data_IF_351892100871
#
_entry.id   IF_351892100871
#
_cell.length_a   1.000
_cell.length_b   1.000
_cell.length_c   1.000
_cell.angle_alpha   90.00
_cell.angle_beta   90.00
_cell.angle_gamma   90.00
#
_symmetry.space_group_name_H-M   'P 1'
#
loop_
_entity.id
_entity.type
_entity.pdbx_description
1 polymer ?
#
# COMPACT_ATOMS: atom_id res chain seq x y z
N UNK A 1 5.18 7.82 -20.51
CA UNK A 1 5.70 8.70 -20.11
C UNK A 1 5.58 8.30 -18.29
N UNK A 2 6.10 8.98 -17.12
CA UNK A 2 5.55 8.84 -15.90
C UNK A 2 5.55 9.93 -15.35
N UNK A 3 4.96 10.31 -14.57
CA UNK A 3 4.62 11.84 -13.67
C UNK A 3 6.33 11.95 -12.96
N UNK A 4 6.68 10.90 -12.24
CA UNK A 4 8.16 10.94 -11.48
C UNK A 4 9.33 11.29 -12.70
N UNK A 5 9.16 11.15 -13.83
CA UNK A 5 10.30 11.29 -14.75
C UNK A 5 10.04 12.79 -15.67
N UNK A 6 9.07 13.18 -15.76
CA UNK A 6 8.33 14.58 -16.06
C UNK A 6 9.35 15.32 -14.77
N UNK A 7 8.80 15.12 -13.47
CA UNK A 7 9.63 15.81 -12.51
C UNK A 7 10.74 16.29 -12.45
N UNK A 8 11.77 15.12 -12.96
CA UNK A 8 13.44 15.33 -13.44
C UNK A 8 13.35 16.27 -14.05
N UNK A 9 12.62 16.61 -15.08
CA UNK A 9 12.99 17.41 -16.17
C UNK A 9 12.67 18.22 -15.54
N UNK A 10 11.79 18.94 -15.19
CA UNK A 10 10.98 20.09 -14.53
C UNK A 10 12.13 20.67 -13.25
N UNK A 11 12.81 19.87 -12.82
CA UNK A 11 13.66 19.85 -11.57
C UNK A 11 14.75 20.84 -12.30
N UNK A 12 15.02 19.93 -13.42
CA UNK A 12 16.39 20.36 -13.92
C UNK A 12 16.41 21.66 -15.04
N UNK A 13 15.05 21.78 -15.20
CA UNK A 13 15.29 23.34 -16.09
C UNK A 13 14.97 24.56 -15.67
N UNK A 14 14.20 24.09 -14.06
CA UNK A 14 13.59 25.51 -12.99
C UNK A 14 15.35 25.35 -12.47
N UNK A 15 16.25 24.39 -12.45
CA UNK A 15 17.49 24.86 -11.68
C UNK A 15 18.48 25.70 -12.84
N UNK A 16 18.27 25.23 -14.37
CA UNK A 16 18.52 26.24 -14.81
C UNK A 16 18.57 27.79 -15.22
N UNK A 17 17.36 27.64 -14.48
CA UNK A 17 16.80 29.11 -14.48
C UNK A 17 17.49 30.16 -13.44
N UNK A 18 18.09 29.55 -12.00
CA UNK A 18 18.21 29.57 -11.02
C UNK A 18 17.71 29.64 -9.98
N UNK A 19 16.37 28.61 -9.61
CA UNK A 19 15.93 28.58 -8.82
C UNK A 19 16.31 27.06 -8.23
N UNK A 20 16.27 27.13 -7.22
CA UNK A 20 17.09 26.00 -6.39
C UNK A 20 15.55 24.96 -5.73
N UNK A 21 15.78 23.88 -5.59
CA UNK A 21 15.02 22.64 -4.95
C UNK A 21 15.01 23.19 -3.36
N UNK A 22 14.31 23.48 -2.68
CA UNK A 22 13.83 23.71 -1.21
C UNK A 22 13.48 21.89 -0.51
N UNK A 23 14.40 20.91 0.06
CA UNK A 23 14.07 20.02 0.49
C UNK A 23 13.71 18.94 -0.23
N UNK A 24 13.14 17.63 0.08
CA UNK A 24 13.01 16.90 -1.14
C UNK A 24 11.76 16.76 -2.10
N UNK A 25 11.94 16.50 -3.22
CA UNK A 25 10.80 16.48 -4.09
C UNK A 25 9.63 15.47 -3.29
N UNK A 26 8.45 15.96 -3.64
CA UNK A 26 7.74 14.83 -2.54
C UNK A 26 6.98 13.79 -3.80
N UNK A 27 6.57 12.32 -3.77
CA UNK A 27 5.63 11.40 -3.89
C UNK A 27 5.02 11.20 -3.15
N UNK A 28 3.60 11.30 -3.53
CA UNK A 28 2.55 11.53 -2.52
C UNK A 28 1.35 10.47 -3.19
N UNK A 29 1.05 9.45 -2.87
CA UNK A 29 0.33 8.53 -3.09
C UNK A 29 -1.04 8.74 -2.68
N UNK A 30 -1.88 8.85 -3.33
CA UNK A 30 -3.50 9.28 -2.76
C UNK A 30 -4.66 7.53 -2.95
N UNK A 31 -6.06 8.16 -2.36
CA UNK A 31 -6.54 6.64 -2.16
C UNK A 31 -6.15 5.73 -3.26
N UNK A 32 -6.25 4.67 -2.63
CA UNK A 32 -5.41 3.58 -3.77
C UNK A 32 -6.87 2.66 -4.32
N UNK A 33 -7.91 3.31 -3.84
CA UNK A 33 -9.59 2.17 -4.01
C UNK A 33 -10.23 3.22 -5.47
N UNK A 34 -10.16 4.55 -5.85
CA UNK A 34 -10.55 5.10 -6.64
C UNK A 34 -10.12 4.53 -8.09
N UNK A 35 -11.35 4.22 -9.01
CA UNK A 35 -11.68 3.43 -10.11
C UNK A 35 -10.72 4.46 -11.07
N UNK A 36 -11.04 5.86 -10.75
CA UNK A 36 -10.32 6.69 -11.99
C UNK A 36 -9.40 7.01 -12.41
N UNK A 37 -8.32 6.20 -11.34
CA UNK A 37 -7.22 6.40 -10.80
C UNK A 37 -5.88 5.98 -12.25
N UNK A 38 -5.07 6.77 -12.55
CA UNK A 38 -3.80 5.99 -13.15
C UNK A 38 -3.03 4.91 -12.03
N UNK A 39 -2.09 4.23 -12.81
CA UNK A 39 -1.51 2.76 -11.76
C UNK A 39 -0.63 3.80 -10.70
N UNK A 40 -1.15 3.17 -9.23
CA UNK A 40 -0.30 3.62 -8.47
C UNK A 40 -0.74 4.97 -7.99
N UNK A 41 -1.99 5.70 -8.61
CA UNK A 41 -2.42 6.82 -8.02
C UNK A 41 -1.66 7.63 -7.30
N UNK A 42 -0.58 8.45 -8.12
CA UNK A 42 0.24 8.84 -7.23
C UNK A 42 0.70 10.39 -7.79
N UNK A 43 1.13 11.39 -6.90
CA UNK A 43 0.91 13.15 -7.43
C UNK A 43 1.96 13.54 -6.77
N UNK A 44 2.93 14.29 -7.44
CA UNK A 44 4.29 15.25 -7.31
C UNK A 44 4.19 16.60 -6.40
N UNK A 45 4.83 16.65 -5.50
CA UNK A 45 4.94 18.31 -5.11
C UNK A 45 6.41 18.74 -4.70
N UNK A 46 7.10 19.72 -5.65
CA UNK A 46 7.96 20.39 -5.70
C UNK A 46 8.06 21.50 -4.80
N UNK A 47 9.33 22.43 -4.29
CA UNK A 47 9.40 23.64 -3.59
C UNK A 47 10.30 24.21 -3.83
N UNK A 48 9.92 25.30 -4.82
CA UNK A 48 11.49 26.01 -5.29
C UNK A 48 11.68 27.26 -4.85
N UNK A 49 12.36 27.94 -4.81
CA UNK A 49 12.94 29.19 -4.22
C UNK A 49 14.44 29.58 -4.66
N UNK A 50 15.03 30.57 -4.09
CA UNK A 50 16.23 31.07 -3.80
C UNK A 50 17.17 30.08 -2.49
N UNK A 51 17.89 28.94 -2.56
CA UNK A 51 18.02 28.04 -1.48
C UNK A 51 19.00 28.71 -0.34
N UNK A 52 18.98 28.27 0.48
CA UNK A 52 20.27 28.15 1.73
C UNK A 52 20.63 27.32 3.20
N UNK A 53 21.28 27.43 3.82
CA UNK A 53 21.53 26.47 4.86
C UNK A 53 22.11 24.95 4.40
N UNK A 54 22.18 24.11 4.93
CA UNK A 54 22.59 22.48 4.42
C UNK A 54 22.44 22.40 2.84
N UNK A 55 23.24 22.12 1.90
CA UNK A 55 23.01 21.42 0.67
C UNK A 55 23.51 19.87 0.81
N UNK A 56 22.05 19.43 0.24
CA UNK A 56 22.54 17.86 0.25
C UNK A 56 22.51 17.24 -1.35
N UNK A 57 22.98 16.60 -2.11
CA UNK A 57 22.86 15.64 -3.44
C UNK A 57 21.62 14.78 -2.99
N UNK A 58 20.44 15.18 -4.10
CA UNK A 58 18.70 14.37 -4.16
C UNK A 58 19.09 14.09 -5.33
N UNK A 59 20.15 13.91 -6.71
CA UNK A 59 19.39 13.06 -7.89
C UNK A 59 20.93 13.58 -8.77
N UNK A 60 20.84 13.00 -9.63
CA UNK A 60 21.39 13.13 -11.08
C UNK A 60 21.10 12.86 -11.81
N UNK A 61 20.55 14.03 -12.88
CA UNK A 61 19.72 14.52 -14.08
C UNK A 61 20.41 15.15 -15.28
N UNK A 62 21.24 14.17 -16.20
CA UNK A 62 22.48 14.95 -16.75
C UNK A 62 23.47 16.31 -16.00
N UNK A 63 23.33 15.89 -14.77
CA UNK A 63 24.46 16.44 -13.85
C UNK A 63 23.80 16.44 -12.49
N UNK A 64 24.50 17.02 -11.77
CA UNK A 64 24.34 16.57 -10.13
C UNK A 64 23.01 17.64 -9.60
N UNK A 65 21.63 17.08 -9.45
CA UNK A 65 20.65 17.67 -8.70
C UNK A 65 20.85 18.39 -6.87
N UNK A 66 20.71 19.33 -6.69
CA UNK A 66 21.38 19.48 -5.06
C UNK A 66 19.62 20.15 -4.55
N UNK A 67 19.33 19.76 -3.40
CA UNK A 67 18.53 20.81 -2.19
C UNK A 67 19.46 21.43 -1.36
N UNK A 68 18.57 22.36 -0.84
CA UNK A 68 18.75 23.68 0.03
C UNK A 68 17.45 23.12 1.46
N UNK A 69 18.40 23.28 2.57
CA UNK A 69 17.20 23.05 3.68
C UNK A 69 16.57 24.23 4.24
N UNK A 70 16.84 25.29 3.86
CA UNK A 70 15.60 26.42 4.08
C UNK A 70 15.47 27.08 2.83
N UNK A 71 14.82 27.85 2.39
CA UNK A 71 14.19 28.67 1.33
C UNK A 71 14.40 30.32 2.11
N UNK A 72 15.10 31.45 1.42
CA UNK A 72 15.00 32.39 1.54
C UNK A 72 14.53 33.38 0.84
N UNK A 73 14.18 33.08 -0.41
CA UNK A 73 13.21 33.37 -1.12
C UNK A 73 11.96 32.88 -2.41
N UNK A 74 11.23 33.67 -2.16
CA UNK A 74 10.43 32.58 -3.37
C UNK A 74 10.83 32.60 -4.62
N UNK A 75 10.36 31.76 -5.74
CA UNK A 75 10.62 32.31 -6.94
C UNK A 75 9.57 33.13 -7.15
N UNK A 76 9.63 33.33 -9.08
CA UNK A 76 8.51 34.10 -9.72
C UNK A 76 8.12 32.58 -10.13
N UNK A 77 6.23 33.03 -10.17
CA UNK A 77 5.76 31.82 -10.56
C UNK A 77 5.77 31.92 -12.09
N UNK A 78 5.63 32.87 -12.82
CA UNK A 78 5.36 32.87 -14.07
C UNK A 78 6.52 31.90 -14.94
N UNK A 79 7.91 32.59 -14.34
CA UNK A 79 8.97 32.29 -15.06
C UNK A 79 8.88 30.69 -14.91
N UNK A 80 8.39 30.10 -14.01
CA UNK A 80 8.18 28.88 -13.21
C UNK A 80 7.24 28.01 -14.57
N UNK A 81 6.16 28.67 -14.34
CA UNK A 81 5.10 27.62 -14.97
C UNK A 81 5.08 27.78 -16.64
N UNK A 82 5.70 28.80 -17.18
CA UNK A 82 6.39 28.82 -18.62
C UNK A 82 6.81 27.71 -18.98
N UNK A 83 7.66 27.37 -18.21
CA UNK A 83 8.68 26.23 -18.72
C UNK A 83 7.98 25.15 -17.69
N UNK A 84 6.95 24.54 -17.26
CA UNK A 84 6.83 23.69 -16.68
C UNK A 84 5.68 23.00 -17.60
N UNK A 85 5.07 24.15 -18.61
CA UNK A 85 3.44 24.41 -19.70
C UNK A 85 4.47 23.69 -20.92
N UNK A 86 5.59 24.03 -21.22
CA UNK A 86 6.28 23.90 -22.36
C UNK A 86 7.14 22.36 -21.88
N UNK A 87 7.36 22.38 -20.71
CA UNK A 87 7.69 20.77 -20.50
C UNK A 87 6.67 19.60 -20.85
N UNK A 88 5.46 19.84 -19.82
CA UNK A 88 4.49 19.06 -20.29
C UNK A 88 3.78 18.14 -21.37
N UNK A 89 3.80 20.06 -22.19
CA UNK A 89 3.35 19.81 -23.60
C UNK A 89 3.69 19.29 -24.70
N UNK A 90 5.42 19.13 -24.36
CA UNK A 90 6.28 17.98 -24.96
C UNK A 90 6.32 16.79 -24.31
N UNK A 91 5.70 16.15 -23.25
CA UNK A 91 6.98 15.14 -22.91
C UNK A 91 5.54 14.18 -22.49
N UNK A 92 3.93 15.04 -21.82
CA UNK A 92 3.26 14.12 -21.73
C UNK A 92 2.30 13.42 -22.83
N UNK A 93 2.01 11.96 -22.78
CA UNK A 93 1.21 11.57 -23.79
C UNK A 93 -0.33 11.91 -23.65
N UNK A 94 -0.35 13.28 -24.14
CA UNK A 94 -1.36 13.38 -24.82
C UNK A 94 -2.52 12.87 -25.52
N UNK A 95 -2.53 12.12 -25.99
CA UNK A 95 -3.13 10.89 -26.84
C UNK A 95 -3.93 10.22 -26.14
N UNK A 96 -2.94 9.71 -25.10
CA UNK A 96 -4.52 8.65 -23.90
C UNK A 96 -5.16 9.87 -23.71
N UNK A 97 -6.43 9.27 -23.32
CA UNK A 97 -7.63 9.28 -23.20
C UNK A 97 -7.54 9.15 -21.27
N UNK A 98 -6.62 8.65 -20.73
CA UNK A 98 -6.52 8.27 -19.52
C UNK A 98 -5.64 9.72 -19.37
N UNK A 99 -4.93 10.15 -19.57
CA UNK A 99 -4.09 10.90 -19.32
C UNK A 99 -4.71 12.39 -19.18
N UNK A 100 -4.90 12.65 -17.83
CA UNK A 100 -5.05 14.55 -17.64
C UNK A 100 -4.21 15.22 -16.46
N UNK A 101 -3.49 15.88 -16.99
CA UNK A 101 -2.30 16.52 -16.15
C UNK A 101 -2.79 17.81 -16.06
N UNK A 102 -2.08 18.05 -14.76
CA UNK A 102 -2.35 18.94 -14.07
C UNK A 102 -1.71 19.43 -13.06
N UNK A 103 -1.21 20.96 -13.26
CA UNK A 103 -0.29 21.40 -12.39
C UNK A 103 -0.60 22.59 -11.74
N UNK A 104 -0.54 22.63 -10.10
CA UNK A 104 -1.20 23.65 -9.64
C UNK A 104 0.42 24.62 -8.75
N UNK A 105 0.34 25.74 -8.32
CA UNK A 105 1.26 26.62 -8.11
C UNK A 105 0.82 27.66 -6.84
N UNK A 106 1.12 27.09 -6.05
CA UNK A 106 1.07 27.91 -4.38
C UNK A 106 1.94 28.85 -3.84
N UNK A 107 1.64 29.74 -4.02
CA UNK A 107 2.94 30.28 -2.28
C UNK A 107 3.00 29.75 -1.35
N UNK A 108 1.96 29.32 -0.31
CA UNK A 108 1.98 28.78 0.82
C UNK A 108 0.84 27.30 0.75
N UNK A 109 1.09 26.17 1.62
CA UNK A 109 1.01 25.03 1.27
C UNK A 109 -1.02 25.33 1.80
N UNK A 110 -2.06 24.52 0.56
CA UNK A 110 -2.87 24.10 0.70
C UNK A 110 -3.46 23.31 1.93
N UNK A 111 -4.40 23.76 2.70
CA UNK A 111 -4.89 23.08 4.04
C UNK A 111 -4.80 21.37 3.88
N UNK A 112 -4.62 21.01 5.16
CA UNK A 112 -3.95 19.38 5.24
C UNK A 112 -5.25 18.48 4.84
N UNK A 113 -6.50 18.78 5.37
CA UNK A 113 -7.83 18.43 4.64
C UNK A 113 -8.24 17.62 3.50
N UNK A 114 -7.49 18.71 2.12
CA UNK A 114 -7.26 18.49 0.89
C UNK A 114 -6.42 16.87 0.75
N UNK A 115 -5.42 16.85 1.52
CA UNK A 115 -4.28 16.07 1.82
C UNK A 115 -5.12 14.68 1.85
N UNK A 116 -6.13 15.17 3.16
CA UNK A 116 -6.67 13.56 4.13
C UNK A 116 -7.53 12.93 3.42
N UNK A 117 -8.58 13.97 3.24
CA UNK A 117 -9.35 13.80 2.23
C UNK A 117 -9.54 12.83 0.57
N UNK A 118 -8.11 13.26 0.29
CA UNK A 118 -7.45 12.54 -1.07
C UNK A 118 -6.74 11.84 -1.31
N UNK A 119 -6.59 11.25 -0.09
CA UNK A 119 -5.73 10.15 0.69
C UNK A 119 -6.99 8.85 1.08
N UNK A 120 -7.55 9.25 1.60
CA UNK A 120 -8.72 8.76 2.31
C UNK A 120 -9.98 8.63 1.75
N UNK A 121 -10.47 9.60 1.20
CA UNK A 121 -12.07 9.44 0.16
C UNK A 121 -12.01 10.14 -0.99
N UNK A 122 -13.51 10.08 -1.86
CA UNK A 122 -13.70 10.69 -3.13
C UNK A 122 -13.54 12.45 -3.09
N UNK A 123 -12.33 12.48 -3.54
CA UNK A 123 -12.08 14.30 -3.30
C UNK A 123 -12.74 14.63 -4.59
N UNK A 124 -13.60 15.45 -4.87
CA UNK A 124 -13.84 16.15 -6.32
C UNK A 124 -13.34 17.22 -7.45
N UNK A 125 -13.06 17.19 -8.26
CA UNK A 125 -12.68 18.55 -8.55
C UNK A 125 -13.03 20.00 -8.84
N UNK A 126 -14.22 19.60 -8.23
CA UNK A 126 -15.32 20.91 -7.57
C UNK A 126 -14.44 21.49 -6.28
N UNK A 127 -14.33 20.67 -5.58
CA UNK A 127 -13.81 21.10 -4.30
C UNK A 127 -12.27 21.50 -4.57
N UNK A 128 -11.23 20.78 -5.17
CA UNK A 128 -10.22 21.12 -5.28
C UNK A 128 -10.07 22.60 -5.72
N UNK A 129 -11.36 22.99 -7.07
CA UNK A 129 -10.99 24.08 -7.68
C UNK A 129 -11.31 25.34 -6.92
N UNK A 130 -12.04 25.35 -5.97
CA UNK A 130 -12.52 26.33 -4.88
C UNK A 130 -11.38 26.20 -3.60
N UNK A 131 -10.69 25.80 -3.62
CA UNK A 131 -9.41 26.04 -2.83
C UNK A 131 -8.19 26.51 -3.55
N UNK A 132 -7.93 26.22 -4.58
CA UNK A 132 -7.23 27.02 -5.81
C UNK A 132 -8.11 28.49 -6.25
N UNK A 133 -9.07 28.17 -6.45
CA UNK A 133 -9.90 29.67 -6.35
C UNK A 133 -9.24 30.76 -5.25
N UNK A 134 -9.61 30.37 -3.78
CA UNK A 134 -9.06 30.80 -2.30
C UNK A 134 -8.20 30.99 -2.41
N UNK A 135 -7.08 30.42 -2.27
CA UNK A 135 -5.99 30.87 -2.00
C UNK A 135 -5.42 31.33 -3.04
N UNK A 136 -5.80 32.08 -4.54
CA UNK A 136 -5.04 33.19 -5.16
C UNK A 136 -3.88 32.20 -6.39
N UNK A 137 -3.87 30.82 -6.35
CA UNK A 137 -3.60 29.44 -6.96
C UNK A 137 -3.19 29.94 -8.79
N UNK A 138 -2.06 30.37 -9.34
CA UNK A 138 -1.69 29.58 -10.13
C UNK A 138 -2.13 27.90 -10.90
N UNK A 139 -2.36 27.63 -12.21
CA UNK A 139 -2.50 26.68 -12.50
C UNK A 139 -2.59 26.20 -14.04
N UNK A 140 -1.99 24.70 -14.24
CA UNK A 140 -2.21 24.38 -15.99
C UNK A 140 -3.24 23.20 -16.07
N UNK A 141 -4.32 23.50 -16.72
CA UNK A 141 -4.99 22.24 -16.69
C UNK A 141 -5.22 21.55 -17.91
N UNK A 142 -4.90 20.38 -18.25
CA UNK A 142 -5.22 19.82 -20.11
C UNK A 142 -6.47 18.76 -19.33
N UNK A 143 -6.88 18.97 -20.53
CA UNK A 143 -7.97 18.06 -20.87
C UNK A 143 -9.34 18.26 -19.82
N UNK A 144 -9.36 17.30 -19.34
CA UNK A 144 -10.64 17.41 -17.81
C UNK A 144 -9.90 17.47 -16.63
N UNK A 145 -8.73 18.35 -16.63
CA UNK A 145 -8.37 18.79 -15.72
C UNK A 145 -8.15 17.93 -13.80
N UNK A 146 -8.35 16.33 -14.68
CA UNK A 146 -8.32 15.36 -13.01
C UNK A 146 -7.04 15.54 -12.41
N UNK A 147 -5.86 16.01 -13.04
CA UNK A 147 -4.32 15.78 -12.43
C UNK A 147 -4.56 17.05 -11.27
N UNK A 148 -5.50 17.93 -11.40
CA UNK A 148 -5.13 19.30 -10.46
C UNK A 148 -5.34 18.64 -8.66
N UNK A 149 -6.62 17.02 -8.94
CA UNK A 149 -6.70 16.79 -7.64
C UNK A 149 -5.75 16.27 -6.89
N UNK A 150 -4.81 15.32 -7.85
CA UNK A 150 -3.71 14.94 -7.48
C UNK A 150 -2.46 15.75 -6.71
N UNK A 151 -2.20 16.80 -7.83
CA UNK A 151 -1.33 17.92 -7.64
C UNK A 151 -1.53 18.68 -6.64
N UNK A 152 -2.79 19.07 -6.26
CA UNK A 152 -3.30 20.03 -4.79
C UNK A 152 -2.98 19.44 -3.65
N UNK A 153 -3.41 17.83 -3.39
CA UNK A 153 -3.04 17.30 -2.39
C UNK A 153 -1.78 16.39 -2.28
N UNK A 154 -0.73 16.47 -3.33
CA UNK A 154 0.30 16.39 -2.95
C UNK A 154 1.30 17.89 -2.28
N UNK A 155 0.97 19.21 -2.94
CA UNK A 155 1.12 19.97 -1.89
C UNK A 155 0.61 20.21 -0.47
N UNK A 156 -0.93 19.63 -0.24
CA UNK A 156 -1.36 19.81 0.97
C UNK A 156 -0.48 18.80 1.99
N UNK A 157 0.45 17.75 1.85
CA UNK A 157 0.35 16.83 2.30
C UNK A 157 1.45 17.38 3.77
N UNK A 158 1.85 16.77 4.64
CA UNK A 158 2.12 17.34 6.44
C UNK A 158 2.53 16.11 6.47
N UNK A 159 3.57 15.07 6.38
CA UNK A 159 3.52 13.98 7.17
C UNK A 159 3.56 13.60 8.46
N UNK A 160 2.73 12.57 9.32
CA UNK A 160 3.00 12.14 10.50
C UNK A 160 3.90 11.57 10.25
N UNK A 161 3.95 10.50 9.41
CA UNK A 161 4.90 9.36 9.19
C UNK A 161 5.66 9.33 7.72
N UNK A 162 6.50 8.78 7.32
CA UNK A 162 7.54 9.69 5.84
C UNK A 162 8.47 8.29 5.94
N UNK A 163 8.65 8.18 4.39
CA UNK A 163 9.53 7.29 3.97
C UNK A 163 10.34 8.12 2.63
N UNK A 164 11.30 7.46 2.35
CA UNK A 164 12.16 7.76 0.83
C UNK A 164 11.94 6.40 -0.12
N UNK A 165 12.10 6.97 -1.29
CA UNK A 165 12.18 6.39 -1.96
C UNK A 165 13.46 7.06 -3.42
N UNK A 166 14.53 6.20 -3.55
CA UNK A 166 15.12 6.28 -4.04
C UNK A 166 14.61 6.17 -5.99
N UNK A 167 14.91 6.49 -6.88
CA UNK A 167 14.09 6.02 -8.28
C UNK A 167 15.05 6.33 -9.24
N UNK A 168 15.46 5.16 -9.96
CA UNK A 168 16.73 4.67 -10.93
C UNK A 168 15.89 5.18 -12.29
N UNK A 169 16.17 5.72 -13.46
CA UNK A 169 15.61 5.55 -14.86
C UNK A 169 16.53 5.31 -16.19
N UNK A 170 16.09 4.64 -16.86
CA UNK A 170 16.73 4.25 -18.34
C UNK A 170 16.21 5.13 -19.30
N UNK A 171 17.09 4.54 -20.18
CA UNK A 171 17.01 5.50 -21.61
C UNK A 171 16.62 4.52 -22.69
N UNK A 172 15.54 3.94 -22.54
CA UNK A 172 14.68 3.19 -23.54
C UNK A 172 15.56 1.74 -23.38
N UNK A 173 15.55 0.48 -24.21
CA UNK A 173 16.38 -0.79 -24.10
C UNK A 173 15.87 -1.47 -23.02
N UNK A 174 16.68 -2.70 -22.98
CA UNK A 174 15.75 -3.85 -21.60
C UNK A 174 16.01 -3.46 -19.88
N UNK A 175 15.50 -3.44 -19.66
CA UNK A 175 15.03 -3.55 -18.50
C UNK A 175 15.58 -4.73 -17.54
N UNK A 176 16.77 -4.32 -17.03
CA UNK A 176 17.52 -5.62 -16.19
C UNK A 176 18.13 -5.44 -14.52
N UNK A 177 17.80 -6.38 -13.73
CA UNK A 177 18.54 -6.00 -12.22
C UNK A 177 18.43 -7.25 -11.90
N UNK A 178 20.04 -7.43 -11.41
CA UNK A 178 20.28 -8.57 -10.93
C UNK A 178 19.57 -8.94 -9.57
N UNK A 179 19.37 -10.18 -9.55
CA UNK A 179 19.04 -10.85 -8.66
C UNK A 179 19.45 -11.11 -7.17
N UNK A 180 20.37 -11.25 -7.43
CA UNK A 180 21.36 -11.85 -6.07
C UNK A 180 22.32 -10.33 -5.50
N UNK A 181 22.26 -9.55 -6.17
CA UNK A 181 22.62 -8.15 -5.76
C UNK A 181 21.35 -7.15 -5.27
N UNK A 182 20.31 -7.35 -5.80
CA UNK A 182 19.07 -6.89 -4.94
C UNK A 182 19.10 -7.82 -3.60
N UNK A 183 19.28 -9.13 -3.63
CA UNK A 183 19.54 -10.00 -1.90
C UNK A 183 20.49 -9.75 -1.15
N UNK A 184 21.25 -9.37 -1.58
CA UNK A 184 22.89 -8.98 -0.98
C UNK A 184 22.11 -7.43 -0.21
N UNK A 185 21.68 -6.51 -1.18
CA UNK A 185 21.37 -4.75 -0.69
C UNK A 185 20.17 -5.23 0.44
N UNK A 186 19.58 -5.85 0.43
CA UNK A 186 18.20 -6.32 1.18
C UNK A 186 18.88 -6.34 2.74
N UNK A 187 19.57 -6.56 2.59
CA UNK A 187 20.48 -8.11 3.52
C UNK A 187 21.39 -7.00 4.74
N UNK A 188 21.82 -5.75 3.77
CA UNK A 188 22.88 -5.03 3.94
C UNK A 188 22.35 -3.78 4.31
N UNK A 189 21.13 -3.18 4.13
CA UNK A 189 20.32 -1.92 4.15
C UNK A 189 19.21 -2.40 4.96
N UNK A 190 19.28 -2.66 6.03
CA UNK A 190 18.19 -3.07 7.33
C UNK A 190 17.12 -2.32 6.93
N UNK A 191 17.14 -0.47 6.83
CA UNK A 191 16.16 0.75 7.08
C UNK A 191 15.49 0.74 5.70
N UNK A 192 15.89 -0.07 4.32
CA UNK A 192 15.11 -0.39 2.90
C UNK A 192 14.04 -1.72 3.75
N UNK A 193 12.98 -1.74 2.82
CA UNK A 193 12.15 -2.61 2.73
C UNK A 193 11.41 -2.37 1.56
N UNK A 194 10.46 -4.17 1.27
CA UNK A 194 9.61 -4.30 0.50
C UNK A 194 11.11 -4.36 -0.84
N UNK A 195 12.09 -5.19 -1.07
CA UNK A 195 13.13 -4.76 -1.96
C UNK A 195 13.11 -5.99 -2.65
N UNK A 196 12.80 -7.55 -2.54
CA UNK A 196 12.89 -9.23 -2.41
C UNK A 196 11.84 -9.74 -1.79
N UNK A 197 11.19 -10.57 -2.79
CA UNK A 197 10.21 -11.20 -1.75
C UNK A 197 10.76 -12.59 -2.23
N UNK A 198 11.51 -13.42 -0.89
CA UNK A 198 11.75 -14.64 -0.73
C UNK A 198 11.35 -15.67 -1.04
N UNK A 199 9.80 -15.63 -0.42
CA UNK A 199 8.81 -16.87 -0.62
C UNK A 199 8.26 -17.14 -2.47
N UNK A 200 8.34 -15.75 -2.57
CA UNK A 200 7.97 -15.87 -4.79
C UNK A 200 8.90 -16.03 -5.15
N UNK A 201 10.63 -15.51 -4.87
CA UNK A 201 11.17 -15.37 -5.40
C UNK A 201 11.04 -14.25 -6.40
N UNK A 202 10.84 -13.17 -6.42
CA UNK A 202 10.69 -11.84 -6.88
C UNK A 202 11.33 -10.55 -6.44
N UNK A 203 11.77 -9.66 -7.85
CA UNK A 203 12.25 -8.48 -7.38
C UNK A 203 11.21 -7.00 -7.40
N UNK A 204 11.20 -6.77 -6.29
CA UNK A 204 10.06 -6.25 -6.28
C UNK A 204 10.07 -4.46 -6.95
N UNK A 205 11.86 -4.20 -6.42
CA UNK A 205 12.05 -3.00 -6.72
C UNK A 205 12.08 -2.59 -8.02
N UNK A 206 11.67 -3.64 -9.21
CA UNK A 206 11.93 -3.17 -10.20
C UNK A 206 10.46 -3.47 -10.93
N UNK A 207 10.17 -2.06 -11.36
CA UNK A 207 8.41 -2.50 -12.43
C UNK A 207 8.70 -3.65 -13.80
N UNK A 208 7.33 -4.16 -13.78
CA UNK A 208 6.87 -4.91 -14.66
C UNK A 208 6.29 -3.94 -15.73
N UNK A 209 5.73 -2.46 -16.14
CA UNK A 209 5.27 -1.65 -16.98
C UNK A 209 6.60 -0.91 -17.78
N UNK A 210 6.66 -0.73 -19.38
CA UNK A 210 7.09 -0.10 -20.22
C UNK A 210 7.38 1.49 -19.81
N UNK A 211 7.58 1.49 -18.76
CA UNK A 211 7.84 3.02 -18.35
C UNK A 211 9.61 3.56 -17.82
N UNK A 212 9.56 4.28 -18.09
CA UNK A 212 11.44 4.39 -18.01
C UNK A 212 12.03 4.52 -16.55
N UNK A 213 11.39 4.11 -15.76
CA UNK A 213 12.02 3.76 -14.44
C UNK A 213 12.57 2.03 -14.26
N UNK A 214 13.97 2.26 -13.57
CA UNK A 214 14.26 1.00 -13.87
C UNK A 214 14.55 0.47 -12.75
N UNK A 215 14.69 0.98 -11.65
CA UNK A 215 14.17 0.48 -10.29
C UNK A 215 13.92 1.51 -9.41
N UNK A 216 13.45 1.07 -8.44
CA UNK A 216 12.94 2.16 -6.88
C UNK A 216 13.37 1.33 -5.73
N UNK A 217 14.01 1.62 -4.64
CA UNK A 217 14.41 1.29 -3.59
C UNK A 217 13.46 2.59 -2.17
N UNK A 218 12.89 1.50 -1.16
CA UNK A 218 12.61 2.01 -0.54
C UNK A 218 12.87 2.18 0.89
N UNK A 219 13.16 3.27 1.29
CA UNK A 219 13.80 2.80 2.72
C UNK A 219 13.21 4.11 3.91
N UNK A 220 13.70 4.37 5.26
CA UNK A 220 13.80 5.37 6.00
C UNK A 220 14.46 6.27 6.10
N UNK A 221 16.18 5.78 5.73
CA UNK A 221 17.43 6.66 5.96
C UNK A 221 17.74 7.04 4.06
N UNK A 222 17.91 7.93 4.14
CA UNK A 222 18.55 8.48 2.77
C UNK A 222 19.71 8.21 2.29
N UNK A 223 20.89 8.33 3.38
CA UNK A 223 22.05 7.77 2.77
C UNK A 223 22.46 6.35 2.47
N UNK A 224 21.66 5.67 3.44
CA UNK A 224 21.82 3.84 3.02
C UNK A 224 20.96 3.70 1.71
N UNK A 225 19.84 4.73 1.61
CA UNK A 225 19.18 4.34 0.41
C UNK A 225 20.15 4.66 -0.98
N UNK A 226 21.18 5.62 -0.89
CA UNK A 226 21.99 6.14 -1.68
C UNK A 226 23.00 4.84 -1.98
N UNK A 227 23.27 4.43 -0.68
CA UNK A 227 24.53 2.69 -0.55
C UNK A 227 23.51 1.80 -1.07
N UNK A 228 22.52 1.47 -0.85
CA UNK A 228 21.55 0.69 -1.78
C UNK A 228 21.27 0.64 -3.05
N UNK A 229 21.11 1.50 -3.78
CA UNK A 229 21.35 2.23 -4.98
C UNK A 229 22.85 1.51 -5.79
N UNK A 230 23.68 2.01 -5.22
CA UNK A 230 25.02 1.43 -5.80
C UNK A 230 25.58 0.15 -5.51
N UNK A 231 24.89 -0.96 -4.64
CA UNK A 231 24.81 -2.29 -4.68
C UNK A 231 24.12 -2.59 -5.42
N UNK A 232 23.33 -2.14 -6.15
CA UNK A 232 22.33 -2.80 -7.07
C UNK A 232 22.63 -2.99 -8.44
N UNK A 233 23.34 -4.03 -8.87
CA UNK A 233 23.77 -4.34 -10.31
C UNK A 233 22.73 -4.12 -11.20
N UNK A 234 22.20 -3.36 -12.09
CA UNK A 234 21.68 -3.44 -13.51
C UNK A 234 21.95 -2.96 -14.54
N UNK A 235 21.39 -2.71 -15.80
CA UNK A 235 21.50 -1.95 -16.81
C UNK A 235 21.83 -0.30 -16.67
N UNK A 236 22.33 0.36 -17.40
CA UNK A 236 22.84 1.42 -17.32
C UNK A 236 21.87 2.54 -16.66
N UNK A 237 22.27 2.75 -15.56
CA UNK A 237 21.49 3.68 -15.01
C UNK A 237 21.43 5.18 -15.70
N UNK A 238 21.02 5.53 -16.31
CA UNK A 238 20.74 7.02 -17.05
C UNK A 238 20.71 8.16 -16.00
N UNK A 239 19.79 8.46 -14.99
CA UNK A 239 19.73 9.63 -14.04
C UNK A 239 18.97 8.84 -13.10
N UNK A 240 18.70 9.48 -11.55
CA UNK A 240 18.30 8.77 -10.38
C UNK A 240 18.00 9.89 -9.38
N UNK A 241 16.82 10.12 -8.55
CA UNK A 241 16.09 11.29 -7.75
C UNK A 241 15.51 10.41 -6.82
N UNK A 242 15.70 11.01 -5.52
CA UNK A 242 15.28 11.09 -4.18
C UNK A 242 13.82 11.37 -3.82
N UNK A 243 12.99 10.93 -3.86
CA UNK A 243 11.24 11.50 -2.94
C UNK A 243 11.82 11.11 -1.74
N UNK A 244 10.84 12.48 -0.96
CA UNK A 244 10.27 11.70 0.14
C UNK A 244 8.61 11.45 -0.45
N UNK A 245 7.84 10.60 0.63
CA UNK A 245 6.85 9.99 0.35
C UNK A 245 6.22 9.32 1.47
N UNK A 246 4.89 9.17 1.03
CA UNK A 246 4.06 8.67 2.15
C UNK A 246 3.63 6.97 2.14
N UNK A 247 4.67 6.46 1.37
CA UNK A 247 4.73 4.92 0.74
C UNK A 247 5.06 4.08 2.54
N UNK A 248 4.39 3.63 2.41
CA UNK A 248 4.22 2.21 3.61
C UNK A 248 3.97 2.78 5.01
N UNK A 249 3.18 3.78 4.89
CA UNK A 249 2.59 5.02 6.10
C UNK A 249 1.46 4.45 6.55
N UNK A 250 0.67 3.42 6.50
CA UNK A 250 -0.42 3.09 6.14
C UNK A 250 -1.94 4.61 6.60
N UNK A 251 -1.18 5.53 6.27
CA UNK A 251 -1.88 6.83 5.69
C UNK A 251 -3.10 6.87 5.01
N UNK A 252 -3.71 5.83 4.16
CA UNK A 252 -4.98 5.57 3.61
C UNK A 252 -6.33 5.61 4.84
N UNK A 253 -5.77 4.40 5.47
CA UNK A 253 -6.15 3.81 6.27
C UNK A 253 -7.58 4.54 7.56
N UNK A 254 -8.35 3.42 8.08
CA UNK A 254 -9.32 4.32 8.75
C UNK A 254 -10.14 3.47 9.50
N UNK A 255 -10.07 3.68 10.68
CA UNK A 255 -11.22 2.49 11.70
C UNK A 255 -12.18 3.12 11.26
N UNK A 256 -12.73 1.94 11.35
CA UNK A 256 -14.40 1.79 11.01
C UNK A 256 -15.28 0.63 11.83
N UNK A 257 -16.39 0.97 11.87
CA UNK A 257 -17.44 -0.33 12.15
C UNK A 257 -17.85 -0.49 11.45
N UNK A 258 -18.16 -1.69 11.16
CA UNK A 258 -18.84 -2.68 9.89
C UNK A 258 -19.43 -1.84 9.33
N UNK A 259 -20.85 -1.38 10.10
CA UNK A 259 -21.48 -0.71 9.24
C UNK A 259 -21.27 0.99 9.01
N UNK A 260 -20.65 1.52 9.33
CA UNK A 260 -19.98 2.48 8.81
C UNK A 260 -19.17 1.76 7.46
N UNK A 261 -18.35 0.80 6.81
CA UNK A 261 -18.03 0.92 6.17
C UNK A 261 -18.42 1.11 4.64
N UNK A 262 -18.16 2.07 3.78
CA UNK A 262 -18.01 2.49 2.80
C UNK A 262 -17.20 1.99 1.40
N UNK A 263 -17.65 1.65 0.41
CA UNK A 263 -17.16 1.25 -0.83
C UNK A 263 -16.00 2.63 -1.29
N UNK A 264 -14.78 2.22 -1.74
CA UNK A 264 -13.76 3.00 -2.12
C UNK A 264 -12.93 3.70 -1.27
N UNK A 265 -13.20 3.45 0.66
CA UNK A 265 -12.38 3.54 1.49
C UNK A 265 -11.51 2.47 1.68
N UNK A 266 -10.82 2.66 2.56
CA UNK A 266 -9.62 1.73 3.33
C UNK A 266 -9.78 1.70 4.78
N UNK A 267 -10.06 0.44 5.46
CA UNK A 267 -10.72 0.69 6.45
C UNK A 267 -9.63 -0.47 7.16
N UNK A 268 -10.16 -0.01 8.72
CA UNK A 268 -9.16 -0.78 9.93
C UNK A 268 -10.87 -1.13 10.07
N UNK A 269 -10.87 -2.52 10.69
CA UNK A 269 -12.02 -2.87 10.95
C UNK A 269 -11.67 -4.43 12.22
N UNK A 270 -12.38 -4.29 13.20
CA UNK A 270 -12.61 -5.77 14.37
C UNK A 270 -13.95 -5.94 14.26
N UNK A 271 -13.91 -7.50 14.44
CA UNK A 271 -14.65 -8.27 14.42
C UNK A 271 -14.38 -9.44 14.38
N UNK A 272 -15.51 -10.51 14.37
CA UNK A 272 -15.18 -12.03 14.97
C UNK A 272 -15.57 -12.75 13.68
N UNK A 273 -14.48 -13.98 13.29
CA UNK A 273 -15.12 -14.56 12.20
C UNK A 273 -16.33 -15.56 12.49
N UNK A 274 -17.02 -15.06 11.35
CA UNK A 274 -18.45 -15.43 11.26
C UNK A 274 -19.25 -16.69 10.05
N UNK A 275 -18.66 -16.30 8.80
CA UNK A 275 -18.67 -17.48 7.92
C UNK A 275 -17.35 -17.68 7.87
N UNK A 276 -16.78 -19.40 7.73
CA UNK A 276 -15.58 -19.46 7.78
C UNK A 276 -14.77 -19.33 6.13
N UNK A 277 -13.58 -19.45 5.83
CA UNK A 277 -12.93 -18.89 4.59
C UNK A 277 -13.25 -19.97 3.40
N UNK A 278 -13.50 -20.03 2.59
CA UNK A 278 -13.70 -20.71 1.73
C UNK A 278 -12.89 -20.08 0.59
N UNK A 279 -12.95 -21.07 -0.63
CA UNK A 279 -12.12 -21.04 -1.62
C UNK A 279 -12.86 -20.77 -3.08
N UNK A 280 -12.88 -19.48 -3.62
CA UNK A 280 -13.57 -19.38 -5.10
C UNK A 280 -13.00 -19.92 -6.45
N UNK A 281 -13.34 -19.70 -7.65
CA UNK A 281 -12.84 -19.90 -8.70
C UNK A 281 -11.38 -18.69 -9.03
N UNK A 282 -10.43 -19.70 -9.25
CA UNK A 282 -9.75 -18.13 -9.69
C UNK A 282 -8.58 -17.90 -8.33
N UNK A 283 -9.03 -19.22 -6.99
CA UNK A 283 -7.84 -19.30 -6.07
C UNK A 283 -8.55 -18.10 -4.79
N UNK A 284 -9.16 -17.49 -4.98
CA UNK A 284 -9.47 -16.85 -3.80
C UNK A 284 -10.02 -16.97 -2.81
N UNK A 285 -9.99 -15.88 -1.78
CA UNK A 285 -10.18 -16.76 -0.04
C UNK A 285 -11.09 -16.14 0.38
N UNK A 286 -12.29 -16.40 0.67
CA UNK A 286 -13.72 -15.17 0.93
C UNK A 286 -14.03 -16.12 2.54
N UNK A 287 -13.94 -14.97 3.12
CA UNK A 287 -14.56 -15.01 4.77
C UNK A 287 -15.42 -14.03 4.71
N UNK A 288 -16.44 -14.16 6.19
CA UNK A 288 -17.05 -13.04 6.93
C UNK A 288 -15.89 -12.72 8.22
N UNK A 289 -16.31 -11.64 8.61
CA UNK A 289 -16.22 -10.94 10.33
C UNK A 289 -17.68 -10.43 10.56
N UNK A 290 -17.91 -10.54 11.63
CA UNK A 290 -19.32 -9.90 12.50
C UNK A 290 -18.90 -9.51 13.21
N UNK A 291 -19.37 -7.97 14.14
CA UNK A 291 -19.29 -7.60 15.00
C UNK A 291 -21.35 -7.50 15.56
N UNK A 292 -21.41 -5.61 14.99
CA UNK A 292 -22.86 -5.94 15.15
C UNK A 292 -23.49 -6.23 13.69
N UNK A 293 -22.85 -5.60 12.96
CA UNK A 293 -23.21 -6.46 11.48
C UNK A 293 -22.47 -7.38 10.56
N UNK A 294 -22.28 -7.76 9.86
CA UNK A 294 -21.43 -8.92 8.72
C UNK A 294 -20.93 -8.43 7.61
N UNK A 295 -19.61 -8.67 7.41
CA UNK A 295 -18.78 -8.19 6.10
C UNK A 295 -17.66 -8.86 5.61
N UNK A 296 -18.14 -8.91 4.33
CA UNK A 296 -17.14 -9.69 3.46
C UNK A 296 -15.60 -9.28 3.37
N UNK A 297 -14.86 -10.33 3.44
CA UNK A 297 -13.16 -10.31 3.42
C UNK A 297 -12.57 -11.04 2.83
N UNK A 298 -11.85 -10.33 1.93
CA UNK A 298 -11.12 -11.27 0.71
C UNK A 298 -9.61 -11.33 0.72
N UNK A 299 -9.07 -12.46 0.45
CA UNK A 299 -7.49 -12.71 0.04
C UNK A 299 -7.68 -13.14 -0.86
N UNK A 300 -7.33 -12.01 -2.30
CA UNK A 300 -7.09 -12.45 -3.36
C UNK A 300 -6.32 -13.60 -3.96
N UNK A 301 -6.04 -13.90 -5.27
CA UNK A 301 -4.59 -14.95 -5.49
C UNK A 301 -3.78 -14.41 -5.63
N UNK A 302 -3.42 -12.35 -6.16
CA UNK A 302 -2.18 -11.96 -6.18
C UNK A 302 -1.66 -12.30 -4.82
N UNK A 303 -2.55 -12.70 -3.24
CA UNK A 303 -1.98 -12.34 -2.14
C UNK A 303 -1.37 -13.29 -1.77
N UNK A 304 -0.86 -14.40 -2.47
CA UNK A 304 -0.23 -15.63 -2.73
C UNK A 304 -0.15 -16.58 -1.57
N UNK A 305 0.90 -16.96 -0.70
CA UNK A 305 0.80 -17.04 0.36
C UNK A 305 -0.18 -16.98 1.27
N UNK A 306 -0.33 -15.84 1.75
CA UNK A 306 -1.34 -14.98 2.57
C UNK A 306 -2.62 -15.70 3.05
N UNK A 307 -3.25 -15.98 2.06
CA UNK A 307 -4.52 -16.79 1.10
C UNK A 307 -4.04 -18.17 2.53
N UNK A 308 -3.11 -18.77 2.76
CA UNK A 308 -3.07 -19.70 3.46
C UNK A 308 -3.20 -19.72 4.65
N UNK A 309 -3.01 -18.53 5.01
CA UNK A 309 -3.07 -18.20 6.34
C UNK A 309 -4.76 -17.71 6.71
N UNK A 310 -5.32 -16.99 5.80
CA UNK A 310 -6.43 -16.80 5.81
C UNK A 310 -7.26 -17.76 6.16
N UNK A 311 -7.19 -18.88 5.26
CA UNK A 311 -7.60 -20.27 5.29
C UNK A 311 -7.65 -21.10 6.88
N UNK A 312 -7.21 -20.79 7.34
CA UNK A 312 -6.74 -21.39 8.90
C UNK A 312 -7.41 -20.83 9.99
N UNK A 313 -8.21 -19.67 9.71
CA UNK A 313 -9.41 -19.06 10.64
C UNK A 313 -10.55 -20.04 10.46
N UNK A 314 -10.93 -19.86 11.79
CA UNK A 314 -12.65 -20.47 11.85
C UNK A 314 -13.32 -19.65 12.56
N UNK A 315 -14.66 -19.72 13.06
CA UNK A 315 -15.57 -19.20 13.21
C UNK A 315 -15.44 -19.30 14.70
N UNK A 316 -15.47 -17.57 15.42
CA UNK A 316 -14.57 -17.44 16.53
C UNK A 316 -13.74 -16.58 16.84
N UNK A 317 -12.84 -16.89 15.91
CA UNK A 317 -11.83 -16.26 15.72
C UNK A 317 -12.05 -14.36 16.02
N UNK A 318 -10.76 -13.45 17.20
CA UNK A 318 -11.33 -12.58 17.15
C UNK A 318 -10.10 -11.65 16.15
N UNK A 319 -10.21 -10.87 15.15
CA UNK A 319 -9.47 -10.19 14.59
C UNK A 319 -9.70 -9.10 14.45
N UNK A 320 -8.80 -8.07 13.78
CA UNK A 320 -8.79 -6.66 12.92
C UNK A 320 -8.28 -7.10 11.52
N UNK A 321 -9.21 -6.84 10.75
CA UNK A 321 -8.56 -6.44 9.23
C UNK A 321 -8.34 -5.60 8.77
N UNK A 322 -7.29 -5.16 7.98
CA UNK A 322 -6.72 -3.70 7.25
C UNK A 322 -6.92 -3.90 5.64
N UNK A 323 -7.52 -3.52 5.10
CA UNK A 323 -7.70 -3.29 3.33
C UNK A 323 -8.71 -1.91 3.06
N UNK A 324 -8.48 -2.42 1.50
CA UNK A 324 -9.43 -1.42 0.30
C UNK A 324 -10.83 -1.92 0.28
N UNK A 325 -12.09 -1.24 0.40
CA UNK A 325 -13.26 -1.54 0.09
C UNK A 325 -13.39 -1.77 -1.33
N UNK A 326 -13.82 -2.91 -1.63
CA UNK A 326 -14.81 -2.84 -2.89
C UNK A 326 -16.19 -2.96 -3.36
N UNK A 327 -16.92 -1.96 -3.90
CA UNK A 327 -18.63 -1.49 -4.45
C UNK A 327 -19.38 -2.88 -4.09
N UNK A 328 -18.81 -3.72 -5.13
CA UNK A 328 -19.71 -4.71 -5.46
C UNK A 328 -19.34 -6.35 -6.07
N UNK A 329 -19.45 -7.42 -5.15
CA UNK A 329 -19.93 -7.47 -3.27
C UNK A 329 -19.32 -6.32 -2.36
N UNK A 330 -19.84 -5.58 -1.84
CA UNK A 330 -19.02 -5.30 -0.61
C UNK A 330 -18.13 -5.94 0.32
N UNK A 331 -16.54 -5.66 -0.02
CA UNK A 331 -15.76 -6.58 0.15
C UNK A 331 -14.47 -5.83 0.77
N UNK A 332 -14.02 -5.99 1.96
CA UNK A 332 -12.29 -5.99 2.43
C UNK A 332 -11.27 -6.42 1.66
N UNK A 333 -10.87 -5.41 0.76
CA UNK A 333 -9.34 -6.58 0.10
C UNK A 333 -8.62 -6.35 1.22
N UNK A 334 -8.13 -7.61 1.75
CA UNK A 334 -7.12 -7.66 3.03
C UNK A 334 -5.80 -7.35 1.99
N UNK A 335 -5.27 -6.12 2.90
CA UNK A 335 -3.36 -6.08 2.76
C UNK A 335 -2.67 -6.71 4.00
N UNK A 336 -3.46 -6.66 5.63
CA UNK A 336 -2.91 -7.28 6.72
C UNK A 336 -4.24 -7.56 7.88
N UNK A 337 -3.75 -8.31 8.47
CA UNK A 337 -4.41 -9.36 9.30
C UNK A 337 -4.17 -9.19 11.05
N UNK A 338 -4.52 -8.43 12.05
CA UNK A 338 -4.42 -9.37 13.31
C UNK A 338 -4.80 -10.21 14.08
N UNK A 339 -4.91 -11.21 14.20
CA UNK A 339 -5.07 -12.19 14.84
C UNK A 339 -4.92 -11.87 16.36
N UNK A 340 -6.28 -11.45 17.07
CA UNK A 340 -6.31 -10.80 18.51
C UNK A 340 -6.73 -12.23 19.20
N UNK A 341 -7.58 -12.99 18.75
CA UNK A 341 -7.74 -14.06 19.82
C UNK A 341 -8.08 -15.30 19.03
N UNK A 342 -7.77 -16.36 19.18
CA UNK A 342 -8.19 -17.81 19.12
C UNK A 342 -8.95 -18.60 19.49
N UNK A 343 -10.52 -18.55 18.65
CA UNK A 343 -11.36 -19.69 19.10
C UNK A 343 -10.88 -21.24 19.21
N UNK A 344 -11.09 -21.73 20.75
CA UNK A 344 -10.48 -23.23 21.10
C UNK A 344 -11.83 -24.08 20.33
N UNK A 345 -10.80 -25.04 19.09
CA UNK A 345 -11.49 -25.96 18.47
C UNK A 345 -11.65 -27.07 19.19
N UNK A 346 -12.62 -28.02 19.24
CA UNK A 346 -12.15 -29.53 20.40
C UNK A 346 -12.98 -30.36 18.73
N UNK A 347 -12.40 -31.70 18.57
CA UNK A 347 -12.59 -32.54 17.79
C UNK A 347 -13.32 -34.19 18.99
N UNK A 348 -13.94 -34.81 17.98
CA UNK A 348 -14.18 -35.92 18.71
C UNK A 348 -13.11 -37.09 18.55
N UNK A 349 -12.54 -37.04 19.78
CA UNK A 349 -11.30 -38.39 19.51
C UNK A 349 -11.96 -40.20 19.81
N UNK A 350 -12.96 -39.88 20.74
CA UNK A 350 -13.35 -41.47 20.75
C UNK A 350 -15.16 -41.37 21.12
N UNK A 351 -15.52 -42.48 20.89
CA UNK A 351 -17.23 -42.89 21.32
C UNK A 351 -16.77 -43.03 23.16
N UNK A 352 -18.13 -42.66 23.51
CA UNK A 352 -18.04 -42.39 24.84
C UNK A 352 -18.13 -44.30 25.37
N UNK A 353 -17.37 -44.85 26.95
CA UNK A 353 -17.45 -45.71 27.12
C UNK A 353 -18.59 -45.92 28.06
N UNK A 354 -18.98 -47.12 27.65
CA UNK A 354 -20.28 -47.35 28.04
C UNK A 354 -20.53 -47.70 29.67
N UNK A 355 -21.24 -46.75 30.49
CA UNK A 355 -20.84 -46.51 31.96
C UNK A 355 -21.45 -48.03 32.92
N UNK A 356 -21.73 -49.10 32.09
CA UNK A 356 -22.33 -50.46 32.87
C UNK A 356 -21.00 -51.67 32.57
N UNK A 357 -20.12 -51.27 31.08
CA UNK A 357 -19.63 -52.63 30.77
C UNK A 357 -18.16 -51.62 29.96
N UNK A 358 -17.75 -50.90 30.52
CA UNK A 358 -16.77 -50.03 29.72
C UNK A 358 -16.45 -50.46 28.41
N UNK A 359 -16.90 -50.90 27.40
CA UNK A 359 -17.09 -51.12 26.35
C UNK A 359 -17.50 -49.80 25.67
N UNK A 360 -16.70 -49.36 25.20
CA UNK A 360 -16.62 -48.04 23.28
C UNK A 360 -18.15 -48.63 22.98
N UNK A 361 -18.95 -46.98 23.08
CA UNK A 361 -20.43 -47.11 22.22
C UNK A 361 -20.08 -47.08 20.81
N UNK A 362 -20.69 -47.67 20.05
CA UNK A 362 -21.05 -47.38 18.59
C UNK A 362 -21.78 -46.03 17.93
N UNK A 363 -21.59 -45.22 16.98
CA UNK A 363 -22.59 -44.21 16.55
C UNK A 363 -24.13 -45.32 16.08
N UNK A 364 -24.96 -44.28 16.30
CA UNK A 364 -26.63 -44.72 16.02
C UNK A 364 -26.76 -43.56 14.85
N UNK A 365 -25.97 -42.70 14.41
CA UNK A 365 -26.20 -41.91 13.03
C UNK A 365 -25.89 -40.37 13.81
N UNK A 366 -25.69 -39.43 12.68
CA UNK A 366 -25.43 -38.04 12.75
C UNK A 366 -26.51 -37.29 13.61
N UNK A 367 -26.19 -36.88 14.81
CA UNK A 367 -26.93 -35.82 15.67
C UNK A 367 -27.84 -36.99 16.73
N UNK A 368 -27.53 -38.10 16.58
CA UNK A 368 -28.46 -40.02 17.39
C UNK A 368 -27.43 -40.08 18.77
N UNK A 369 -26.35 -39.67 18.70
CA UNK A 369 -25.72 -40.95 19.67
C UNK A 369 -24.89 -41.47 20.00
N UNK A 370 -25.23 -42.50 20.48
CA UNK A 370 -24.55 -43.77 20.87
C UNK A 370 -25.09 -44.62 21.33
N UNK A 371 -24.81 -45.94 21.26
CA UNK A 371 -25.25 -47.07 21.81
C UNK A 371 -24.71 -48.45 22.22
N UNK A 372 -24.75 -48.89 23.23
CA UNK A 372 -23.63 -49.69 23.63
C UNK A 372 -24.22 -51.31 23.06
N UNK A 373 -23.91 -51.79 21.99
CA UNK A 373 -23.90 -52.96 21.56
C UNK A 373 -24.56 -54.10 22.72
N UNK A 374 -23.13 -54.04 23.83
CA UNK A 374 -23.13 -55.44 25.00
C UNK A 374 -25.01 -55.05 25.65
N UNK A 375 -24.76 -53.94 26.03
CA UNK A 375 -25.57 -53.50 27.05
C UNK A 375 -26.91 -53.11 26.42
N UNK A 376 -27.06 -51.80 25.88
CA UNK A 376 -28.22 -51.71 24.53
C UNK A 376 -28.66 -50.03 25.44
N UNK A 377 -27.53 -49.73 26.19
CA UNK A 377 -27.45 -48.34 27.17
C UNK A 377 -27.08 -47.12 25.86
N UNK A 378 -27.76 -46.04 25.67
CA UNK A 378 -27.61 -45.30 24.90
C UNK A 378 -27.15 -43.83 25.59
N UNK A 379 -25.91 -42.94 25.19
CA UNK A 379 -25.28 -41.68 25.30
C UNK A 379 -25.37 -41.07 24.38
N UNK A 380 -25.82 -39.37 24.92
CA UNK A 380 -25.89 -38.44 23.71
C UNK A 380 -24.08 -38.31 23.04
N UNK A 381 -24.71 -36.94 22.35
CA UNK A 381 -23.53 -36.56 21.42
C UNK A 381 -22.17 -35.96 22.13
N UNK A 382 -22.51 -35.01 23.81
CA UNK A 382 -22.12 -34.76 23.75
C UNK A 382 -20.97 -35.66 25.28
N UNK A 383 -21.79 -36.55 25.60
CA UNK A 383 -20.76 -37.87 26.59
C UNK A 383 -19.41 -38.02 25.34
N UNK A 384 -19.43 -37.91 24.28
CA UNK A 384 -17.97 -38.38 23.47
C UNK A 384 -16.75 -37.78 23.89
N UNK A 385 -15.77 -38.13 24.13
CA UNK A 385 -14.60 -37.97 24.51
C UNK A 385 -13.83 -36.83 23.50
N UNK A 386 -14.09 -35.91 23.68
CA UNK A 386 -13.66 -34.30 23.16
C UNK A 386 -11.81 -33.99 22.94
N UNK A 387 -11.63 -33.80 22.36
CA UNK A 387 -10.10 -33.11 22.78
C UNK A 387 -9.94 -31.99 21.63
N UNK A 388 -9.06 -30.97 22.55
CA UNK A 388 -8.69 -29.83 21.90
C UNK A 388 -7.37 -29.71 20.71
N UNK A 389 -7.78 -29.56 20.02
CA UNK A 389 -7.04 -29.41 18.68
C UNK A 389 -5.98 -28.28 18.76
N UNK A 390 -4.71 -28.60 18.75
CA UNK A 390 -3.65 -27.69 18.28
C UNK A 390 -4.19 -26.85 17.17
N UNK A 391 -4.15 -25.96 16.83
CA UNK A 391 -3.91 -24.74 15.80
C UNK A 391 -2.66 -24.43 15.16
N UNK A 392 -2.49 -24.30 13.64
CA UNK A 392 -1.49 -24.11 13.40
C UNK A 392 -0.93 -22.64 13.07
N UNK A 393 -2.50 -21.78 13.25
CA UNK A 393 -2.39 -20.57 13.38
C UNK A 393 -2.12 -19.72 14.47
N UNK A 394 -1.23 -18.98 14.72
CA UNK A 394 -0.74 -18.03 16.05
C UNK A 394 -1.10 -17.16 15.98
N UNK A 395 -1.59 -16.56 17.57
CA UNK A 395 -1.75 -14.75 17.70
C UNK A 395 -1.07 -14.38 17.10
N UNK A 396 -1.30 -12.78 16.59
CA UNK A 396 -0.64 -12.29 16.07
C UNK A 396 -0.61 -11.55 14.71
N UNK A 397 0.14 -10.96 13.84
CA UNK A 397 -0.06 -10.16 13.02
C UNK A 397 0.50 -10.98 11.49
N UNK A 398 0.02 -10.64 10.53
CA UNK A 398 0.31 -11.03 9.12
C UNK A 398 0.08 -10.55 8.25
N UNK A 399 0.93 -10.21 7.33
CA UNK A 399 0.74 -8.86 6.10
C UNK A 399 0.71 -10.09 5.01
N UNK A 400 0.35 -9.67 3.45
CA UNK A 400 0.87 -9.87 2.27
C UNK A 400 1.80 -10.13 1.93
N UNK A 401 2.58 -10.66 1.03
CA UNK A 401 3.68 -10.73 0.85
C UNK A 401 4.40 -9.30 -0.06
N UNK A 402 5.38 -9.27 -0.09
CA UNK A 402 6.08 -8.33 -0.87
C UNK A 402 5.50 -7.78 -2.14
N UNK A 403 5.45 -9.33 -2.65
CA UNK A 403 4.88 -8.81 -4.35
C UNK A 403 3.10 -8.36 -4.66
N UNK A 404 2.43 -8.48 -3.11
CA UNK A 404 1.29 -7.94 -3.17
C UNK A 404 1.04 -6.83 -2.45
N UNK A 405 2.12 -6.39 -2.31
CA UNK A 405 1.97 -5.29 -1.08
C UNK A 405 1.73 -4.00 -2.19
N UNK A 406 0.48 -3.22 -1.38
CA UNK A 406 0.24 -1.98 -1.95
C UNK A 406 1.20 -0.97 -1.70
N UNK A 407 1.38 0.01 -2.05
CA UNK A 407 2.50 1.48 -2.13
C UNK A 407 2.22 2.14 -0.89
N UNK A 408 0.61 2.11 -0.12
CA UNK A 408 0.64 3.15 1.15
C UNK A 408 0.54 1.54 2.39
N UNK A 409 0.80 0.98 2.32
CA UNK A 409 0.32 -0.39 3.20
C UNK A 409 1.99 -0.57 4.17
N UNK A 410 1.52 -0.15 5.08
CA UNK A 410 2.88 -0.01 6.48
C UNK A 410 3.67 -1.48 6.58
N UNK A 411 4.85 -2.18 6.26
CA UNK A 411 5.10 -3.40 6.46
C UNK A 411 5.17 -3.72 7.64
N UNK A 412 4.83 -4.60 8.39
CA UNK A 412 4.87 -5.02 9.62
C UNK A 412 6.48 -4.86 10.37
N UNK A 413 7.97 -4.97 9.43
CA UNK A 413 9.31 -4.36 9.85
C UNK A 413 9.05 -3.14 10.45
N UNK A 414 8.43 -2.32 9.41
CA UNK A 414 7.95 -1.00 10.08
C UNK A 414 6.92 -0.32 11.48
N UNK A 415 6.64 -1.44 11.85
CA UNK A 415 5.27 -1.17 13.29
C UNK A 415 6.22 -1.32 14.37
N UNK A 416 7.52 -2.08 14.27
CA UNK A 416 8.33 -2.05 15.54
C UNK A 416 7.19 -3.52 15.84
N UNK A 417 6.56 -4.17 15.52
CA UNK A 417 6.15 -5.82 16.09
C UNK A 417 7.29 -6.96 15.65
N UNK A 418 7.55 -7.44 16.69
CA UNK A 418 8.81 -8.43 16.50
C UNK A 418 7.82 -9.80 16.58
#
# INVERSE_FOLDING_TARGET
MCTTYIATEVIKAIQNKGFDVIGYPRLVRLNPNIPWKTRGNGAIAIQFGKGGGKIKKIGDVDGTIYSFSTKISDGEIEEIKEEVDSIISSLAEMDDPKTHPGVVFFKRKPPYFIYKKGVKEILSLKEVKKVIATMDASFLSYKKGRGLIGATAAVAWHPRDKTYEVLTYRNGGERWVNEESVKEMDRECPHTFDNYDYENRHIQIMPHSPCPILYGIRGDDVEELKKAMNMVSSSKVKRWMLFETNQGTDEHLKKRKVEEVRPYESVIVKGIVWEEPRTIEGGHVIFSIKNEKEIECAAYEPTKNFRKIVQKLVRGDEVVVYGGVRKEPLTINLEKIDVCKLAKVYKKRENPLCKRCGKHMKSIGKGKGYRCEKCGKKAREEEAVIEKVEREIKEGWYEVPVVARRHLAKPLKRMGIT
#
